data_IF_281995954854
#
_entry.id   IF_281995954854
#
_cell.length_a   1.000
_cell.length_b   1.000
_cell.length_c   1.000
_cell.angle_alpha   90.00
_cell.angle_beta   90.00
_cell.angle_gamma   90.00
#
_symmetry.space_group_name_H-M   'P 1'
#
loop_
_entity.id
_entity.type
_entity.pdbx_description
1 polymer ?
#
# COMPACT_ATOMS: atom_id res chain seq x y z
N UNK A 1 23.84 26.25 -20.51
CA UNK A 1 23.18 26.02 -18.89
C UNK A 1 22.47 24.95 -18.71
N UNK A 2 23.30 23.83 -18.47
CA UNK A 2 22.78 22.37 -18.88
C UNK A 2 22.91 21.90 -16.86
N UNK A 3 22.60 22.01 -16.09
CA UNK A 3 22.50 21.31 -14.70
C UNK A 3 22.16 20.42 -14.54
N UNK A 4 23.08 19.31 -14.76
CA UNK A 4 23.56 18.27 -14.12
C UNK A 4 22.23 17.53 -13.34
N UNK A 5 21.54 16.29 -14.29
CA UNK A 5 20.76 15.15 -13.80
C UNK A 5 21.86 13.91 -13.44
N UNK A 6 22.65 14.04 -12.59
CA UNK A 6 23.13 12.89 -11.45
C UNK A 6 23.28 13.03 -10.21
N UNK A 7 22.94 11.47 -10.37
CA UNK A 7 23.30 11.03 -8.58
C UNK A 7 22.38 11.11 -7.46
N UNK A 8 21.14 11.44 -7.25
CA UNK A 8 19.89 10.75 -6.60
C UNK A 8 20.52 9.36 -6.48
N UNK A 9 21.49 8.89 -5.89
CA UNK A 9 21.40 7.43 -5.26
C UNK A 9 20.45 6.87 -4.21
N UNK A 10 18.76 6.22 -4.96
CA UNK A 10 18.37 5.64 -4.64
C UNK A 10 18.69 5.08 -3.20
N UNK A 11 18.69 5.72 -1.87
CA UNK A 11 18.84 5.22 -0.36
C UNK A 11 17.67 3.77 -0.51
N UNK A 12 18.05 2.56 -0.58
CA UNK A 12 17.25 1.42 -0.61
C UNK A 12 16.12 1.45 -2.15
N UNK A 13 16.78 0.23 -2.39
CA UNK A 13 15.81 -0.71 -2.96
C UNK A 13 14.76 -1.42 -2.77
N UNK A 14 13.32 -0.93 -3.44
CA UNK A 14 12.43 -1.57 -2.70
C UNK A 14 12.66 -3.46 -2.51
N UNK A 15 12.10 -3.90 -1.48
CA UNK A 15 12.38 -5.54 -1.41
C UNK A 15 11.05 -6.26 -0.86
N UNK A 16 10.89 -7.51 -2.11
CA UNK A 16 9.96 -7.95 -2.02
C UNK A 16 10.18 -9.24 -0.40
N UNK A 17 8.90 -9.01 0.10
CA UNK A 17 8.49 -9.49 1.62
C UNK A 17 8.34 -11.08 1.50
N UNK A 18 6.74 -10.70 0.64
CA UNK A 18 5.95 -12.11 0.47
C UNK A 18 5.36 -11.87 -0.42
N UNK A 19 5.03 -13.17 -1.79
CA UNK A 19 4.16 -13.02 -2.87
C UNK A 19 3.13 -14.62 -2.75
N UNK A 20 2.16 -14.42 -3.22
CA UNK A 20 1.19 -14.83 -3.64
C UNK A 20 0.35 -15.05 -4.88
N UNK A 21 -0.30 -15.91 -5.44
CA UNK A 21 -1.54 -15.84 -6.51
C UNK A 21 -1.93 -14.85 -6.43
N UNK A 22 -2.38 -13.71 -5.20
CA UNK A 22 -3.53 -12.28 -5.04
C UNK A 22 -2.62 -11.07 -5.10
N UNK A 23 -1.33 -11.37 -4.53
CA UNK A 23 -0.78 -10.09 -4.03
C UNK A 23 0.80 -10.53 -4.29
N UNK A 24 1.55 -9.32 -4.35
CA UNK A 24 3.02 -9.31 -3.68
C UNK A 24 2.93 -8.04 -2.86
N UNK A 25 3.88 -8.43 -1.12
CA UNK A 25 3.88 -7.40 -0.44
C UNK A 25 5.62 -6.86 -0.76
N UNK A 26 5.93 -5.57 -0.72
CA UNK A 26 6.71 -4.90 -0.90
C UNK A 26 6.90 -4.55 0.01
N UNK A 27 8.60 -3.96 1.16
CA UNK A 27 8.84 -2.97 1.80
C UNK A 27 10.27 -2.32 1.00
N UNK A 28 10.06 -0.47 1.10
CA UNK A 28 10.54 0.44 0.72
C UNK A 28 10.65 1.58 1.92
N UNK A 29 11.90 1.25 2.59
CA UNK A 29 11.70 2.19 4.03
C UNK A 29 10.92 1.98 5.38
N UNK A 30 10.07 3.18 4.86
CA UNK A 30 8.85 3.03 6.15
C UNK A 30 7.62 2.60 5.54
N UNK A 31 7.50 2.14 4.08
CA UNK A 31 6.42 1.95 3.13
C UNK A 31 6.36 0.28 3.35
N UNK A 32 4.74 0.39 3.47
CA UNK A 32 4.65 -1.44 2.78
C UNK A 32 3.75 -1.21 1.67
N UNK A 33 4.18 -1.70 0.23
CA UNK A 33 3.78 -1.47 -1.05
C UNK A 33 3.12 -3.06 -1.14
N UNK A 34 1.30 -3.00 -1.08
CA UNK A 34 0.59 -4.15 -1.06
C UNK A 34 -0.13 -4.28 -2.83
N UNK A 35 0.54 -4.97 -3.39
CA UNK A 35 0.14 -5.42 -5.37
C UNK A 35 -1.34 -6.25 -5.16
N UNK A 36 -1.86 -5.80 -5.74
CA UNK A 36 -2.98 -7.17 -5.15
C UNK A 36 -3.51 -7.46 -6.75
N UNK A 37 -3.22 -8.59 -7.18
CA UNK A 37 -3.41 -9.36 -8.28
C UNK A 37 -4.39 -10.90 -8.59
N UNK A 38 -5.27 -10.48 -7.15
CA UNK A 38 -6.35 -11.40 -7.26
C UNK A 38 -7.05 -10.92 -6.09
N UNK A 39 -8.20 -11.87 -5.22
CA UNK A 39 -8.79 -11.74 -4.73
C UNK A 39 -7.94 -11.80 -3.16
N UNK A 40 -7.79 -11.23 -2.27
CA UNK A 40 -6.85 -11.70 -1.05
C UNK A 40 -7.70 -12.62 -0.41
N UNK A 41 -6.68 -13.86 0.55
CA UNK A 41 -7.34 -14.60 1.53
C UNK A 41 -6.78 -14.10 2.84
N UNK A 42 -7.52 -14.35 3.65
CA UNK A 42 -7.26 -14.26 4.91
C UNK A 42 -5.61 -14.04 5.25
N UNK A 43 -5.01 -15.63 5.01
CA UNK A 43 -3.50 -15.57 5.31
C UNK A 43 -2.69 -14.30 4.45
N UNK A 44 -3.33 -13.70 3.47
CA UNK A 44 -2.71 -12.58 2.22
C UNK A 44 -2.68 -11.25 3.83
N UNK A 45 -4.25 -11.52 4.12
CA UNK A 45 -3.92 -9.86 4.83
C UNK A 45 -3.37 -10.18 6.55
N UNK A 46 -3.41 -10.99 7.15
CA UNK A 46 -2.64 -11.72 8.18
C UNK A 46 -0.90 -11.32 8.17
N UNK A 47 -0.73 -12.18 6.36
CA UNK A 47 0.51 -11.60 6.26
C UNK A 47 0.88 -9.94 6.38
N UNK A 48 0.55 -9.12 5.38
CA UNK A 48 0.37 -7.80 5.73
C UNK A 48 0.05 -7.19 6.86
N UNK A 49 -0.40 -7.94 7.93
CA UNK A 49 -0.41 -7.70 8.95
C UNK A 49 0.77 -7.67 9.86
N UNK A 50 1.21 -9.39 9.78
CA UNK A 50 2.27 -9.44 10.69
C UNK A 50 3.68 -8.83 10.21
N UNK A 51 3.57 -8.11 8.79
CA UNK A 51 5.01 -7.12 8.55
C UNK A 51 5.03 -5.66 8.55
N UNK A 52 3.41 -5.42 9.21
CA UNK A 52 3.46 -4.03 9.98
C UNK A 52 3.91 -4.06 11.19
N UNK A 53 3.89 -5.59 11.80
CA UNK A 53 4.15 -5.58 13.30
C UNK A 53 5.77 -5.53 13.25
N UNK A 54 5.94 -6.42 12.60
CA UNK A 54 7.55 -6.60 12.07
C UNK A 54 8.34 -5.28 11.85
N UNK A 55 7.53 -4.32 11.42
CA UNK A 55 8.16 -2.90 11.06
C UNK A 55 8.55 -2.49 12.54
N UNK A 56 7.15 -2.34 13.19
CA UNK A 56 6.63 -1.56 14.86
C UNK A 56 8.26 -2.67 15.78
N UNK A 57 8.48 -3.29 15.46
CA UNK A 57 8.96 -4.22 16.32
C UNK A 57 10.82 -4.11 15.88
N UNK A 58 11.17 -3.84 14.62
CA UNK A 58 12.41 -3.42 14.23
C UNK A 58 12.91 -2.05 14.79
N UNK A 59 11.52 -0.98 15.23
CA UNK A 59 11.84 0.19 15.74
C UNK A 59 11.26 1.48 14.72
N UNK A 60 10.38 0.93 13.50
CA UNK A 60 10.41 2.02 12.70
C UNK A 60 8.97 2.47 13.09
N UNK A 61 9.11 4.20 13.46
CA UNK A 61 8.09 4.66 14.47
C UNK A 61 6.59 4.92 13.69
N UNK A 62 6.37 5.15 12.10
CA UNK A 62 5.47 5.40 11.28
C UNK A 62 5.25 4.48 10.20
N UNK A 63 4.24 3.88 9.81
CA UNK A 63 3.99 3.43 8.47
C UNK A 63 3.04 4.09 7.84
N UNK A 64 3.56 4.16 6.05
CA UNK A 64 2.61 4.14 4.90
C UNK A 64 2.30 2.76 4.16
N UNK A 65 0.95 2.76 3.95
CA UNK A 65 0.16 1.51 3.58
C UNK A 65 -0.06 2.06 1.94
N UNK A 66 0.22 1.73 0.86
CA UNK A 66 -0.11 1.74 -0.37
C UNK A 66 -0.42 0.45 -0.81
N UNK A 67 -1.66 0.25 -1.23
CA UNK A 67 -2.54 -1.02 -2.25
C UNK A 67 -2.74 -0.16 -3.46
N UNK A 68 -1.76 -0.94 -4.29
CA UNK A 68 -1.90 -1.31 -6.07
C UNK A 68 -2.83 -1.74 -6.41
N UNK A 69 -4.13 -1.88 -6.61
CA UNK A 69 -4.98 -2.86 -7.15
C UNK A 69 -4.93 -3.06 -8.52
N UNK A 70 -4.79 -4.56 -9.52
CA UNK A 70 -4.70 -4.76 -10.58
C UNK A 70 -5.60 -4.83 -11.28
N UNK A 71 -6.02 -4.56 -12.56
CA UNK A 71 -7.32 -5.18 -13.37
C UNK A 71 -7.10 -6.81 -13.34
N UNK A 72 -8.12 -7.61 -12.47
CA UNK A 72 -8.67 -8.81 -13.36
C UNK A 72 -9.96 -8.69 -13.35
N UNK A 73 -9.91 -9.56 -13.94
CA UNK A 73 -11.19 -9.58 -15.24
C UNK A 73 -12.53 -10.28 -14.13
N UNK A 74 -12.32 -10.44 -12.59
CA UNK A 74 -13.26 -10.70 -11.67
C UNK A 74 -13.32 -10.28 -10.39
N UNK A 75 -12.79 -8.82 -9.91
CA UNK A 75 -12.48 -7.61 -8.74
C UNK A 75 -13.75 -8.03 -8.33
N UNK A 76 -14.19 -9.23 -7.28
CA UNK A 76 -15.46 -9.57 -6.47
C UNK A 76 -15.42 -8.73 -4.70
N UNK A 77 -16.08 -7.97 -4.31
CA UNK A 77 -15.65 -7.58 -2.89
C UNK A 77 -14.93 -8.88 -2.34
N UNK A 78 -13.96 -8.47 -1.45
CA UNK A 78 -13.47 -9.33 -0.37
C UNK A 78 -14.71 -9.90 0.76
N UNK A 79 -14.30 -11.44 0.66
CA UNK A 79 -15.34 -12.15 1.75
C UNK A 79 -15.61 -11.98 3.03
N UNK A 80 -16.56 -11.95 3.20
CA UNK A 80 -16.71 -11.58 4.86
C UNK A 80 -15.73 -11.55 5.82
N UNK A 81 -15.02 -12.80 5.67
CA UNK A 81 -14.15 -13.59 6.50
C UNK A 81 -12.47 -12.65 6.46
N UNK A 82 -12.36 -12.22 5.39
CA UNK A 82 -11.32 -11.56 4.36
C UNK A 82 -11.54 -9.46 5.18
N UNK A 83 -13.12 -9.43 5.01
CA UNK A 83 -13.19 -7.95 5.72
C UNK A 83 -13.41 -8.17 7.33
N UNK A 84 -13.13 -8.95 7.80
CA UNK A 84 -12.92 -8.77 9.73
C UNK A 84 -11.93 -8.77 9.74
N UNK A 85 -10.58 -9.54 9.01
CA UNK A 85 -9.47 -9.03 9.24
C UNK A 85 -8.97 -8.02 9.04
N UNK A 86 -9.27 -7.56 8.08
CA UNK A 86 -9.40 -5.48 7.36
C UNK A 86 -9.79 -5.07 8.49
N UNK A 87 -10.79 -4.82 8.70
CA UNK A 87 -11.43 -4.31 10.35
C UNK A 87 -10.69 -4.40 11.63
N UNK A 88 -10.24 -5.24 11.62
CA UNK A 88 -8.81 -5.86 12.93
C UNK A 88 -7.92 -4.59 12.63
N UNK A 89 -6.95 -4.81 11.71
CA UNK A 89 -6.44 -4.05 11.49
C UNK A 89 -6.65 -2.48 11.29
N UNK A 90 -7.44 -2.16 11.07
CA UNK A 90 -7.68 -1.01 10.75
C UNK A 90 -8.13 0.04 11.84
N UNK A 91 -8.38 -0.92 13.22
CA UNK A 91 -9.00 -0.42 13.74
C UNK A 91 -7.87 -0.97 15.22
N UNK A 92 -6.85 -1.23 15.30
CA UNK A 92 -5.55 -1.74 15.61
C UNK A 92 -5.03 -0.38 16.32
N UNK A 93 -5.48 0.34 17.54
CA UNK A 93 -4.81 1.36 17.60
C UNK A 93 -3.51 1.30 17.97
N UNK A 94 -2.71 0.20 18.12
CA UNK A 94 -1.24 0.31 18.50
C UNK A 94 -0.44 0.07 17.49
N UNK A 95 -1.14 0.09 15.89
CA UNK A 95 -0.69 0.55 14.87
C UNK A 95 0.40 1.56 14.38
N UNK A 96 1.33 1.42 13.92
CA UNK A 96 2.09 2.56 13.37
C UNK A 96 2.33 2.77 12.06
N UNK A 97 0.98 2.73 11.63
CA UNK A 97 0.52 2.84 10.50
C UNK A 97 -0.71 4.05 10.27
N UNK A 98 -0.43 5.39 9.73
CA UNK A 98 -0.50 6.73 9.88
C UNK A 98 -1.11 7.09 8.62
N UNK A 99 -1.11 6.59 7.48
CA UNK A 99 -2.38 6.20 6.45
C UNK A 99 -2.23 5.30 5.09
N UNK A 100 -3.61 4.93 4.99
CA UNK A 100 -3.43 3.89 3.59
C UNK A 100 -4.41 4.37 1.98
N UNK A 101 -2.96 4.40 1.60
CA UNK A 101 -3.93 5.14 -0.06
C UNK A 101 -4.01 4.16 -0.94
N UNK A 102 -4.75 3.67 -1.48
CA UNK A 102 -5.40 2.59 -2.61
C UNK A 102 -5.22 3.20 -4.15
N UNK A 103 -4.24 3.14 -4.68
CA UNK A 103 -4.22 3.89 -5.82
C UNK A 103 -4.26 3.03 -6.87
N UNK A 104 -5.47 3.69 -7.40
CA UNK A 104 -6.24 3.06 -9.09
C UNK A 104 -6.26 4.16 -10.18
N UNK A 105 -5.55 3.29 -10.54
CA UNK A 105 -4.68 4.02 -11.90
C UNK A 105 -5.70 3.84 -12.95
N UNK A 106 -6.26 3.11 -12.80
CA UNK A 106 -7.28 2.22 -14.20
C UNK A 106 -8.41 3.14 -14.15
N UNK A 107 -9.56 3.77 -15.00
CA UNK A 107 -10.89 4.71 -15.22
C UNK A 107 -12.13 3.32 -15.23
N UNK A 108 -13.00 3.64 -15.40
CA UNK A 108 -14.61 2.96 -16.12
C UNK A 108 -14.52 1.98 -14.45
N UNK A 109 -15.59 0.99 -14.93
CA UNK A 109 -15.89 -0.52 -13.81
C UNK A 109 -15.43 -0.49 -12.66
N UNK A 110 -14.12 -0.86 -13.22
CA UNK A 110 -13.02 -1.86 -12.62
C UNK A 110 -12.69 -0.59 -10.96
N UNK A 111 -12.50 0.69 -11.37
CA UNK A 111 -12.06 1.58 -10.68
C UNK A 111 -13.54 2.16 -9.62
N UNK A 112 -14.61 2.58 -9.73
CA UNK A 112 -15.71 2.60 -9.10
C UNK A 112 -15.87 1.37 -8.64
N UNK A 113 -15.67 -0.32 -8.55
CA UNK A 113 -15.90 -1.05 -7.94
C UNK A 113 -14.83 -0.95 -6.75
N UNK A 114 -13.73 -0.60 -7.21
CA UNK A 114 -12.43 -0.73 -6.19
C UNK A 114 -12.65 0.81 -4.92
N UNK A 115 -13.03 1.35 -5.63
CA UNK A 115 -13.66 2.69 -4.55
C UNK A 115 -15.08 2.33 -3.71
N UNK A 116 -15.62 1.87 -4.50
CA UNK A 116 -16.90 1.23 -3.54
C UNK A 116 -16.75 0.39 -2.24
N UNK A 117 -15.42 -0.67 -2.60
CA UNK A 117 -15.08 -1.37 -1.86
C UNK A 117 -14.31 -0.24 -0.81
N UNK A 118 -13.29 0.23 -0.48
CA UNK A 118 -12.51 1.29 0.23
C UNK A 118 -13.38 2.25 1.03
N UNK A 119 -14.55 2.63 0.42
CA UNK A 119 -15.52 3.63 0.71
C UNK A 119 -16.74 2.40 1.97
N UNK A 120 -17.02 1.39 1.39
CA UNK A 120 -17.52 0.54 2.52
C UNK A 120 -16.45 0.42 3.64
N UNK A 121 -15.01 -0.49 3.37
CA UNK A 121 -14.19 -0.62 4.39
C UNK A 121 -14.31 0.67 5.18
N UNK A 122 -14.09 1.66 4.68
CA UNK A 122 -13.86 2.39 5.63
C UNK A 122 -14.56 3.06 6.30
N UNK A 123 -16.17 3.56 6.26
CA UNK A 123 -17.15 3.41 7.17
C UNK A 123 -17.75 2.46 7.86
N UNK A 124 -17.42 1.33 7.27
CA UNK A 124 -17.86 0.37 8.51
C UNK A 124 -16.36 -0.09 9.70
N UNK A 125 -15.20 -0.19 8.95
CA UNK A 125 -14.41 -0.22 9.85
C UNK A 125 -14.16 1.11 10.46
N UNK A 126 -14.66 2.06 10.42
CA UNK A 126 -14.06 3.46 11.18
C UNK A 126 -12.32 3.33 11.27
N UNK A 127 -11.67 3.22 10.93
CA UNK A 127 -9.97 3.48 10.89
C UNK A 127 -9.45 4.02 12.01
N UNK A 128 -8.60 3.90 12.60
CA UNK A 128 -7.28 4.65 13.54
C UNK A 128 -6.90 5.60 12.40
N UNK A 129 -6.53 4.72 11.38
CA UNK A 129 -5.89 6.16 10.26
C UNK A 129 -6.58 6.27 9.45
N UNK A 130 -6.44 7.40 8.49
CA UNK A 130 -7.13 7.71 7.35
C UNK A 130 -6.60 6.47 6.37
N UNK A 131 -8.00 6.20 5.46
CA UNK A 131 -7.85 5.40 4.31
C UNK A 131 -8.17 6.37 3.00
N UNK A 132 -7.73 5.95 1.82
CA UNK A 132 -7.94 6.97 0.62
C UNK A 132 -7.53 6.23 -0.81
N UNK A 133 -8.75 5.99 -1.82
CA UNK A 133 -8.52 5.43 -2.54
C UNK A 133 -8.16 6.82 -3.73
N UNK A 134 -6.88 6.88 -4.15
CA UNK A 134 -6.70 7.94 -5.23
C UNK A 134 -6.15 7.30 -6.97
N UNK A 135 -6.06 8.89 -8.10
CA UNK A 135 -6.06 8.44 -8.91
C UNK A 135 -4.65 7.76 -9.66
N UNK A 136 -3.44 8.12 -9.27
CA UNK A 136 -2.51 8.27 -9.41
C UNK A 136 -1.47 7.53 -7.94
N UNK A 137 -0.30 7.34 -8.97
CA UNK A 137 0.91 6.69 -8.20
C UNK A 137 1.36 7.98 -7.46
N UNK A 138 1.13 9.77 -8.16
CA UNK A 138 1.68 10.74 -7.39
C UNK A 138 0.76 11.24 -6.56
N UNK A 139 -0.42 11.21 -6.90
CA UNK A 139 -1.43 11.32 -6.00
C UNK A 139 -1.20 10.98 -4.68
N UNK A 140 -0.78 9.22 -4.78
CA UNK A 140 -1.34 8.10 -3.88
C UNK A 140 -0.16 8.63 -2.67
N UNK A 141 1.44 8.53 -3.57
CA UNK A 141 2.00 9.11 -2.74
C UNK A 141 2.67 10.64 -2.20
N UNK A 142 2.03 11.31 -2.99
CA UNK A 142 2.02 13.02 -2.14
C UNK A 142 0.83 13.06 -0.62
N UNK A 143 0.07 12.27 -1.05
CA UNK A 143 -1.23 12.04 0.22
C UNK A 143 -0.56 11.68 1.27
N UNK A 144 0.06 10.82 1.06
CA UNK A 144 0.69 9.38 2.12
C UNK A 144 2.02 10.56 2.64
N UNK A 145 2.58 11.37 2.12
CA UNK A 145 3.56 11.82 2.51
C UNK A 145 3.43 13.27 3.19
N UNK A 146 1.94 13.44 3.05
CA UNK A 146 1.42 14.61 4.03
C UNK A 146 0.81 13.73 5.33
N UNK A 147 0.39 12.73 5.04
CA UNK A 147 -0.16 11.67 6.36
C UNK A 147 1.16 11.58 7.28
N UNK A 148 2.18 11.11 6.56
CA UNK A 148 3.03 10.63 7.73
C UNK A 148 4.01 11.81 8.58
N UNK A 149 4.29 13.07 7.54
CA UNK A 149 4.36 14.67 8.23
C UNK A 149 3.55 15.08 8.97
N UNK A 150 1.84 15.17 9.34
CA UNK A 150 1.51 15.42 10.00
C UNK A 150 1.61 14.84 11.20
N UNK A 151 2.13 13.44 11.32
CA UNK A 151 2.69 12.80 12.91
C UNK A 151 4.40 12.86 12.98
N UNK A 152 5.14 13.74 12.15
CA UNK A 152 6.40 13.77 12.79
C UNK A 152 7.32 12.92 12.01
N UNK A 153 7.01 11.91 11.24
CA UNK A 153 7.92 11.50 10.46
C UNK A 153 8.63 12.61 9.39
N UNK A 154 9.56 12.15 9.11
CA UNK A 154 10.16 12.79 8.16
C UNK A 154 10.10 11.77 6.52
N UNK A 155 9.27 12.63 5.47
CA UNK A 155 9.09 12.31 4.18
C UNK A 155 10.23 12.25 3.37
N UNK A 156 10.05 11.75 3.26
CA UNK A 156 10.72 10.93 2.31
C UNK A 156 10.36 11.74 0.97
N UNK A 157 11.43 12.06 -0.27
CA UNK A 157 11.12 12.45 -1.14
C UNK A 157 9.94 11.88 -1.95
N UNK A 158 8.76 12.78 -2.86
CA UNK A 158 7.98 12.49 -3.61
C UNK A 158 8.02 11.09 -4.53
N UNK A 159 9.43 12.18 -5.72
CA UNK A 159 9.65 11.37 -6.78
C UNK A 159 10.64 9.82 -6.33
N UNK A 160 11.23 9.94 -5.50
CA UNK A 160 11.42 8.59 -4.38
C UNK A 160 10.25 7.36 -4.48
N UNK A 161 9.22 7.63 -3.55
CA UNK A 161 8.46 7.00 -3.34
C UNK A 161 7.52 6.64 -4.60
N UNK A 162 7.13 7.84 -5.65
CA UNK A 162 6.43 7.32 -7.32
C UNK A 162 7.70 6.24 -7.55
N UNK A 163 8.65 6.30 -7.38
CA UNK A 163 9.66 5.46 -8.07
C UNK A 163 9.67 3.96 -7.50
N UNK A 164 9.65 4.02 -6.39
CA UNK A 164 9.50 3.05 -5.27
C UNK A 164 8.20 2.11 -5.61
N UNK A 165 7.15 2.93 -5.64
CA UNK A 165 6.03 1.98 -6.01
C UNK A 165 5.82 0.99 -7.52
N UNK A 166 6.57 1.85 -8.13
CA UNK A 166 6.76 1.57 -10.08
C UNK A 166 7.71 0.41 -9.77
N UNK A 167 9.09 0.67 -9.12
CA UNK A 167 9.77 -0.90 -8.90
C UNK A 167 9.37 -1.92 -8.24
N UNK A 168 8.18 -1.62 -6.90
CA UNK A 168 7.26 -2.54 -6.54
C UNK A 168 6.26 -3.32 -7.59
N UNK A 169 6.16 -2.43 -8.65
CA UNK A 169 4.94 -3.15 -9.84
C UNK A 169 5.54 -3.94 -10.59
N UNK A 170 7.28 -3.80 -11.05
CA UNK A 170 7.94 -4.79 -11.69
C UNK A 170 8.15 -5.59 -11.14
N UNK A 171 8.65 -6.03 -9.56
CA UNK A 171 9.18 -6.84 -8.45
C UNK A 171 7.40 -7.65 -8.78
N UNK A 172 6.34 -7.42 -8.56
CA UNK A 172 5.08 -8.13 -8.65
C UNK A 172 5.28 -8.74 -10.09
N UNK A 173 5.66 -8.02 -10.98
CA UNK A 173 5.08 -8.27 -12.56
C UNK A 173 6.22 -9.62 -12.47
N UNK A 174 7.05 -9.96 -12.11
CA UNK A 174 8.59 -10.64 -12.32
C UNK A 174 8.45 -11.49 -11.40
N UNK A 175 7.93 -11.52 -10.50
CA UNK A 175 7.50 -12.33 -9.26
C UNK A 175 6.54 -14.13 -9.79
N UNK A 176 7.33 -15.01 -9.57
CA UNK A 176 6.27 -16.73 -10.10
C UNK A 176 4.98 -16.36 -9.26
N UNK A 177 4.21 -16.72 -9.99
CA UNK A 177 2.72 -17.07 -9.24
C UNK A 177 3.08 -18.46 -8.58
N UNK A 178 3.86 -18.20 -7.51
CA UNK A 178 3.29 -19.31 -6.28
C UNK A 178 2.44 -20.02 -5.82
#
# INVERSE_FOLDING_TARGET
MASSTADRTFAGSPTVLASSAAQTIVRWRCFLIVLVRGQPSVADVERMIAEVERMRDDGVPHCGLVHVPRSTPRLEPPPEAVRDVYRRLMNDRTTITRGSAVIVEQEGFFAAVVRSVVTSLSLLARPVYPTRALPSRVAGAKWLLEQLASHGADPTDLDELVEAIGAGIELSDAAPSV
#
